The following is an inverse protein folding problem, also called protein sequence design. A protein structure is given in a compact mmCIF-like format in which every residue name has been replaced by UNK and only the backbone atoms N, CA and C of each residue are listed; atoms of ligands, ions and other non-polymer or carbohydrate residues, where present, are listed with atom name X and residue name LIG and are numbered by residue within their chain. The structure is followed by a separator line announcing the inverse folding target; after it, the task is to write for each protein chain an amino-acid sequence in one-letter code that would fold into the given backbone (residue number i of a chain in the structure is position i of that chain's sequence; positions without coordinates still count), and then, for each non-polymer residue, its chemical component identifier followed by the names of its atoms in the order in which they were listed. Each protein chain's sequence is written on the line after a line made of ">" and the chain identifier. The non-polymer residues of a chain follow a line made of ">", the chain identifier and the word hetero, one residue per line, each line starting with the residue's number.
data_IF_172449060164
#
_entry.id   IF_172449060164
#
_cell.length_a   1.000
_cell.length_b   1.000
_cell.length_c   1.000
_cell.angle_alpha   90.00
_cell.angle_beta   90.00
_cell.angle_gamma   90.00
#
_symmetry.space_group_name_H-M   'P 1'
#
loop_
_entity.id
_entity.type
_entity.pdbx_description
1 polymer ?
#
# COMPACT_ATOMS: atom_id res chain seq x y z
N UNK A 1 4.97 18.07 3.14
CA UNK A 1 5.73 16.99 4.41
C UNK A 1 4.68 15.82 4.61
N UNK A 2 5.19 14.78 3.66
CA UNK A 2 4.85 13.65 3.74
C UNK A 2 6.39 12.58 4.03
N UNK A 3 6.63 12.00 4.71
CA UNK A 3 7.89 11.98 5.20
C UNK A 3 8.59 10.26 3.89
N UNK A 4 9.73 10.80 3.40
CA UNK A 4 9.65 9.60 2.64
C UNK A 4 10.22 8.48 3.39
N UNK A 5 9.31 8.18 3.71
CA UNK A 5 9.96 6.59 4.41
C UNK A 5 9.84 5.52 2.64
N UNK A 6 9.79 5.63 2.01
CA UNK A 6 9.64 4.98 0.73
C UNK A 6 11.23 4.73 0.03
N UNK A 7 11.75 3.69 -0.04
CA UNK A 7 13.35 3.29 -0.45
C UNK A 7 13.39 3.65 -2.35
N UNK A 8 14.53 4.41 -2.86
CA UNK A 8 14.06 5.01 -3.93
C UNK A 8 14.68 2.90 -4.04
N UNK A 9 13.83 3.23 -5.61
CA UNK A 9 13.26 2.01 -5.97
C UNK A 9 15.03 1.88 -7.35
N UNK A 10 15.21 3.09 -7.84
CA UNK A 10 16.70 1.98 -8.17
C UNK A 10 17.79 2.10 -7.39
N UNK A 11 18.02 2.30 -5.48
CA UNK A 11 18.76 1.68 -4.77
C UNK A 11 18.41 0.70 -4.65
N UNK A 12 17.09 0.44 -4.30
CA UNK A 12 16.62 -1.64 -4.09
C UNK A 12 17.29 -2.23 -5.41
N UNK A 13 16.62 -1.88 -6.62
CA UNK A 13 17.21 -2.64 -7.90
C UNK A 13 18.75 -2.85 -7.81
N UNK A 14 19.37 -2.02 -7.12
CA UNK A 14 21.40 -1.82 -7.20
C UNK A 14 21.98 -2.99 -6.53
N UNK A 15 20.76 -3.06 -5.06
CA UNK A 15 21.33 -3.63 -3.97
C UNK A 15 20.98 -5.45 -4.61
N UNK A 16 20.02 -5.54 -4.78
CA UNK A 16 19.40 -6.84 -6.02
C UNK A 16 20.78 -7.49 -7.04
N UNK A 17 21.44 -6.43 -7.14
CA UNK A 17 22.81 -7.14 -7.92
C UNK A 17 23.42 -7.69 -7.33
N UNK A 18 23.45 -7.70 -5.94
CA UNK A 18 24.75 -7.83 -4.96
C UNK A 18 24.35 -9.84 -4.83
N UNK A 19 23.28 -10.01 -4.80
CA UNK A 19 22.54 -11.29 -4.66
C UNK A 19 22.60 -12.45 -6.31
N UNK A 20 22.73 -13.36 -5.88
CA UNK A 20 22.88 -14.67 -6.96
C UNK A 20 22.04 -15.36 -7.42
N UNK A 21 20.98 -15.56 -6.51
CA UNK A 21 19.30 -14.96 -6.82
C UNK A 21 18.53 -13.83 -5.91
N UNK A 22 17.45 -13.51 -6.69
CA UNK A 22 16.11 -12.82 -6.53
C UNK A 22 15.19 -13.57 -6.50
N UNK A 23 13.99 -12.92 -5.51
CA UNK A 23 12.84 -13.17 -5.52
C UNK A 23 11.80 -12.17 -5.54
N UNK A 24 10.57 -11.93 -6.75
CA UNK A 24 9.77 -10.66 -6.81
C UNK A 24 8.77 -11.32 -6.55
N UNK A 25 7.56 -10.21 -6.10
CA UNK A 25 6.35 -10.72 -6.13
C UNK A 25 5.73 -9.33 -5.99
N UNK A 26 4.78 -9.46 -6.69
CA UNK A 26 3.31 -8.01 -5.93
C UNK A 26 2.53 -8.44 -4.85
N UNK A 27 2.48 -7.27 -4.08
CA UNK A 27 0.90 -8.01 -2.97
C UNK A 27 -0.30 -7.33 -3.89
N UNK A 28 -0.95 -8.21 -4.40
CA UNK A 28 -2.01 -7.89 -5.07
C UNK A 28 -3.22 -6.84 -4.16
N UNK A 29 -3.32 -5.55 -5.04
CA UNK A 29 -4.56 -4.62 -4.13
C UNK A 29 -4.10 -4.54 -2.99
N UNK A 30 -2.53 -4.14 -2.78
CA UNK A 30 -2.39 -3.50 -1.42
C UNK A 30 -2.89 -2.44 -1.00
N UNK A 31 -3.24 -1.51 -1.55
CA UNK A 31 -4.19 -0.46 -1.04
C UNK A 31 -5.70 -0.67 -0.66
N UNK A 32 -6.18 -1.42 -1.33
CA UNK A 32 -7.58 -1.89 -0.86
C UNK A 32 -7.35 -3.17 0.27
N UNK A 33 -6.64 -3.75 1.17
CA UNK A 33 -6.25 -4.15 2.27
C UNK A 33 -6.02 -2.77 3.54
N UNK A 34 -6.29 -1.82 3.18
CA UNK A 34 -6.10 -1.10 4.31
C UNK A 34 -7.51 -0.56 4.61
N UNK A 35 -8.28 -0.40 5.60
CA UNK A 35 -9.39 0.01 5.57
C UNK A 35 -9.12 1.85 6.23
N UNK A 36 -10.09 2.89 5.62
CA UNK A 36 -10.08 4.29 5.76
C UNK A 36 -10.98 4.59 7.14
N UNK A 37 -10.66 5.16 8.59
CA UNK A 37 -11.68 5.43 9.54
C UNK A 37 -12.57 5.76 8.40
N UNK A 38 -13.89 5.52 9.77
CA UNK A 38 -15.02 5.86 9.19
C UNK A 38 -15.31 7.10 8.57
N UNK A 39 -15.24 8.26 9.53
CA UNK A 39 -15.52 9.89 9.33
C UNK A 39 -14.33 10.64 8.35
N UNK A 40 -13.49 9.62 8.01
CA UNK A 40 -12.52 9.88 6.45
C UNK A 40 -13.44 9.55 5.47
N UNK A 41 -14.23 8.26 5.60
CA UNK A 41 -14.46 7.30 4.29
C UNK A 41 -15.41 8.27 3.67
N UNK A 42 -16.05 9.15 3.51
CA UNK A 42 -17.02 10.00 3.06
C UNK A 42 -16.33 11.17 2.21
N UNK A 43 -15.31 11.49 2.54
CA UNK A 43 -14.01 12.24 1.78
C UNK A 43 -13.93 11.35 0.56
N UNK A 44 -13.79 9.64 0.41
CA UNK A 44 -13.91 9.18 -0.78
C UNK A 44 -15.11 8.99 -1.74
N UNK A 45 -16.00 9.27 -0.96
CA UNK A 45 -17.33 8.99 -2.47
C UNK A 45 -17.00 9.59 -3.22
N UNK A 46 -17.80 8.37 -4.40
CA UNK A 46 -18.18 8.75 -5.42
C UNK A 46 -19.13 8.45 -5.90
N UNK A 47 -19.73 8.89 -7.32
CA UNK A 47 -20.92 9.32 -8.08
C UNK A 47 -20.88 8.08 -8.93
N UNK A 48 -21.50 7.03 -9.46
CA UNK A 48 -21.41 5.98 -10.42
C UNK A 48 -22.93 5.77 -10.84
N UNK A 49 -22.82 5.43 -12.12
CA UNK A 49 -24.49 5.10 -13.03
C UNK A 49 -23.73 4.01 -13.82
N UNK A 50 -24.82 2.99 -13.92
CA UNK A 50 -24.50 1.92 -15.01
C UNK A 50 -25.00 2.26 -16.54
N UNK A 51 -25.40 2.75 -16.71
CA UNK A 51 -25.90 3.97 -17.93
C UNK A 51 -26.92 4.96 -18.00
N UNK A 52 -26.32 5.26 -18.93
CA UNK A 52 -27.33 6.95 -19.28
C UNK A 52 -28.57 7.08 -18.42
N UNK A 53 -29.44 6.02 -18.53
CA UNK A 53 -30.76 5.62 -18.15
C UNK A 53 -30.97 5.52 -16.71
N UNK A 54 -30.14 4.60 -15.76
CA UNK A 54 -30.54 4.59 -14.52
C UNK A 54 -29.66 5.39 -13.75
N UNK A 55 -30.71 5.20 -12.65
CA UNK A 55 -30.37 6.46 -11.68
C UNK A 55 -29.00 6.48 -10.93
N UNK A 56 -28.32 7.67 -10.80
CA UNK A 56 -27.14 7.89 -10.22
C UNK A 56 -27.11 7.26 -8.91
N UNK A 57 -25.93 6.64 -8.68
CA UNK A 57 -25.93 6.52 -7.12
C UNK A 57 -24.72 7.05 -6.81
N UNK A 58 -24.58 6.99 -5.02
CA UNK A 58 -23.28 7.12 -4.67
C UNK A 58 -22.95 6.14 -3.92
N UNK A 59 -21.26 6.29 -3.61
CA UNK A 59 -20.81 4.88 -3.06
C UNK A 59 -18.97 5.63 -2.33
N UNK A 60 -19.34 4.87 -1.11
CA UNK A 60 -18.40 5.58 0.01
C UNK A 60 -17.44 4.62 -0.05
N UNK A 61 -16.38 4.94 -1.14
CA UNK A 61 -14.69 3.43 -0.60
C UNK A 61 -14.44 3.60 0.86
N UNK A 62 -14.52 2.36 1.30
CA UNK A 62 -14.02 2.32 2.83
C UNK A 62 -12.57 1.80 2.70
N UNK A 63 -11.40 1.59 1.93
CA UNK A 63 -10.07 1.20 1.68
C UNK A 63 -9.52 2.68 1.10
N UNK A 64 -8.42 2.49 1.43
CA UNK A 64 -7.22 3.39 0.93
C UNK A 64 -7.33 2.86 -0.95
N UNK A 65 -7.28 4.22 -1.56
CA UNK A 65 -7.89 3.97 -3.48
C UNK A 65 -6.61 4.93 -3.71
N UNK A 66 -6.72 4.12 -4.91
CA UNK A 66 -5.30 4.77 -6.07
C UNK A 66 -5.76 6.43 -6.37
N UNK A 67 -4.59 7.65 -6.25
CA UNK A 67 -4.91 8.65 -6.52
C UNK A 67 -4.71 9.42 -5.82
N UNK A 68 -4.93 9.17 -4.61
CA UNK A 68 -4.85 9.98 -2.99
C UNK A 68 -3.37 10.33 -2.56
N UNK A 69 -2.69 11.13 -2.21
CA UNK A 69 -1.13 11.51 -2.12
C UNK A 69 -0.29 10.63 -1.11
N UNK A 70 -1.73 10.45 -0.35
CA UNK A 70 -0.95 9.72 1.04
C UNK A 70 -1.17 8.09 0.85
N UNK A 71 -1.61 7.46 -0.36
CA UNK A 71 -1.74 5.88 -0.36
C UNK A 71 -0.25 5.36 -0.15
N UNK A 72 0.75 5.44 -0.82
CA UNK A 72 2.02 4.57 -0.85
C UNK A 72 2.39 4.75 0.53
N UNK A 73 2.91 6.06 1.22
CA UNK A 73 2.92 6.20 2.56
C UNK A 73 2.11 5.11 3.50
N UNK A 74 0.88 5.15 3.88
CA UNK A 74 0.27 4.12 4.07
C UNK A 74 0.16 2.47 3.89
N UNK A 75 0.66 2.60 2.94
CA UNK A 75 0.73 1.04 2.34
C UNK A 75 2.40 0.56 3.15
N UNK A 76 2.87 1.43 2.83
CA UNK A 76 4.66 1.04 3.30
C UNK A 76 4.48 1.30 4.92
N UNK A 77 3.87 2.02 5.61
CA UNK A 77 3.83 2.17 6.80
C UNK A 77 2.89 1.19 7.62
N UNK A 78 1.99 0.41 6.53
CA UNK A 78 1.48 -0.73 7.47
C UNK A 78 2.17 -2.15 6.90
N UNK A 79 2.87 -2.23 6.20
CA UNK A 79 4.26 -3.26 6.01
C UNK A 79 4.74 -3.41 7.04
N UNK A 80 5.95 -2.33 7.23
CA UNK A 80 6.53 -1.70 8.34
C UNK A 80 5.67 -2.37 9.96
N UNK A 81 4.63 -1.66 10.27
CA UNK A 81 3.46 -2.55 11.32
C UNK A 81 3.51 -4.13 11.66
N UNK A 82 3.13 -4.86 10.77
CA UNK A 82 3.21 -5.63 10.46
C UNK A 82 4.47 -6.60 10.61
N UNK A 83 5.34 -6.27 9.53
CA UNK A 83 6.81 -6.66 10.36
C UNK A 83 7.52 -6.31 11.67
N UNK A 84 7.04 -5.47 12.11
CA UNK A 84 7.38 -5.10 13.47
C UNK A 84 6.47 -6.37 14.17
N UNK A 85 5.08 -6.34 14.23
CA UNK A 85 4.61 -7.18 14.84
C UNK A 85 4.94 -8.90 14.56
N UNK A 86 5.43 -9.34 13.77
CA UNK A 86 5.71 -11.00 13.60
C UNK A 86 7.03 -10.59 13.86
N UNK A 87 7.83 -9.81 14.07
CA UNK A 87 9.46 -9.71 14.71
C UNK A 87 9.97 -11.12 15.04
N UNK A 88 9.06 -11.36 16.11
CA UNK A 88 9.63 -12.43 17.00
C UNK A 88 9.47 -13.34 16.42
N UNK A 89 8.49 -13.95 15.80
CA UNK A 89 8.34 -15.34 14.77
C UNK A 89 9.14 -15.54 13.86
N UNK A 90 9.04 -14.12 12.31
CA UNK A 90 9.85 -14.33 11.36
C UNK A 90 11.01 -13.06 11.35
N UNK A 91 11.68 -13.24 12.41
CA UNK A 91 12.77 -12.25 11.98
C UNK A 91 13.38 -12.12 10.68
N UNK A 92 13.84 -13.28 9.56
CA UNK A 92 14.21 -12.49 8.42
C UNK A 92 13.01 -12.04 7.66
N UNK A 93 11.84 -12.44 7.90
CA UNK A 93 11.17 -11.54 6.59
C UNK A 93 10.65 -10.15 7.32
N UNK A 94 10.77 -9.95 8.43
CA UNK A 94 10.89 -8.06 9.05
C UNK A 94 11.81 -7.68 8.60
N UNK A 95 13.33 -8.12 8.60
CA UNK A 95 14.13 -6.85 7.48
C UNK A 95 14.35 -6.69 6.19
N UNK A 96 13.20 -7.49 5.28
CA UNK A 96 13.21 -8.19 3.97
C UNK A 96 11.91 -6.91 3.34
N UNK A 97 10.82 -6.97 4.64
CA UNK A 97 9.52 -5.84 4.88
C UNK A 97 10.17 -4.37 4.73
N UNK A 98 11.15 -4.39 5.72
CA UNK A 98 11.58 -2.61 5.89
C UNK A 98 12.21 -2.45 4.69
N UNK A 99 13.42 -3.48 4.25
CA UNK A 99 14.03 -2.64 3.16
C UNK A 99 14.24 -3.16 1.97
N UNK A 100 13.56 -3.93 1.53
CA UNK A 100 13.52 -4.54 0.11
C UNK A 100 11.88 -4.30 -0.45
N UNK A 101 11.22 -3.57 0.20
CA UNK A 101 9.99 -3.38 -1.12
C UNK A 101 9.64 -1.84 -1.05
N UNK A 102 9.16 -1.74 -2.27
CA UNK A 102 8.49 -1.00 -3.21
C UNK A 102 7.19 -0.45 -3.57
N UNK A 103 6.64 0.74 -3.62
CA UNK A 103 5.23 1.37 -3.49
C UNK A 103 4.74 2.04 -4.81
#
# INVERSE_FOLDING_TARGET
>A
LICDIEEDLMLLILNWRMFKYVFNGDVEKMYRQILVHEDDQDFQRIVFRNSINSPISDYNLKTVTFGINCAPYLAIRTLHEVAKTCETNLPLATSVLQTQTYV
#
